data_IF_326270942020
#
_entry.id   IF_326270942020
#
_cell.length_a   1.000
_cell.length_b   1.000
_cell.length_c   1.000
_cell.angle_alpha   90.00
_cell.angle_beta   90.00
_cell.angle_gamma   90.00
#
_symmetry.space_group_name_H-M   'P 1'
#
loop_
_entity.id
_entity.type
_entity.pdbx_description
1 polymer ?
#
# COMPACT_ATOMS: atom_id res chain seq x y z
N UNK A 1 6.10 -88.15 38.09
CA UNK A 1 5.09 -89.06 37.43
C UNK A 1 4.19 -87.98 36.97
N UNK A 2 4.00 -88.25 35.57
CA UNK A 2 2.72 -87.84 35.05
C UNK A 2 2.52 -86.42 34.58
N UNK A 3 2.35 -85.57 33.71
CA UNK A 3 1.86 -84.84 32.64
C UNK A 3 0.66 -84.40 32.27
N UNK A 4 0.83 -82.61 31.86
CA UNK A 4 -0.60 -82.10 30.87
C UNK A 4 -0.95 -80.76 31.29
N UNK A 5 -0.64 -79.99 30.27
CA UNK A 5 -0.90 -79.14 29.56
C UNK A 5 -2.16 -78.20 29.87
N UNK A 6 -2.07 -76.62 29.70
CA UNK A 6 -3.19 -75.75 28.75
C UNK A 6 -2.85 -74.56 29.38
N UNK A 7 -1.84 -73.58 28.77
CA UNK A 7 -2.34 -72.65 27.34
C UNK A 7 -3.06 -71.45 27.98
N UNK A 8 -2.06 -70.31 27.70
CA UNK A 8 -2.27 -68.91 27.17
C UNK A 8 -3.07 -67.88 27.46
N UNK A 9 -2.97 -66.40 27.00
CA UNK A 9 -1.40 -65.21 26.77
C UNK A 9 -1.43 -63.90 27.92
N UNK A 10 -0.50 -63.58 28.17
CA UNK A 10 0.06 -62.51 28.44
C UNK A 10 0.44 -61.61 26.86
N UNK A 11 -0.59 -60.50 26.83
CA UNK A 11 -0.09 -59.41 25.90
C UNK A 11 0.81 -58.73 25.98
N UNK A 12 1.61 -58.20 25.58
CA UNK A 12 2.98 -57.35 25.92
C UNK A 12 1.96 -55.98 26.41
N UNK A 13 2.67 -55.25 27.85
CA UNK A 13 2.80 -53.88 28.16
C UNK A 13 3.49 -53.03 26.87
N UNK A 14 2.77 -52.09 26.14
CA UNK A 14 3.79 -51.57 25.36
C UNK A 14 4.10 -50.06 25.73
N UNK A 15 5.86 -49.98 25.82
CA UNK A 15 6.70 -48.66 26.62
C UNK A 15 6.54 -47.88 25.77
N UNK A 16 5.21 -46.73 25.81
CA UNK A 16 4.76 -45.49 25.30
C UNK A 16 6.94 -44.68 25.39
N UNK A 17 7.54 -44.21 24.56
CA UNK A 17 8.72 -43.41 24.76
C UNK A 17 7.69 -41.70 24.68
N UNK A 18 7.69 -41.46 25.89
CA UNK A 18 7.10 -39.77 25.55
C UNK A 18 8.45 -38.88 25.14
N UNK A 19 8.73 -38.75 23.41
CA UNK A 19 9.24 -37.81 22.92
C UNK A 19 8.87 -36.24 23.64
N UNK A 20 9.91 -35.91 24.65
CA UNK A 20 9.92 -34.71 24.77
C UNK A 20 9.70 -33.62 23.53
N UNK A 21 9.01 -33.57 22.96
CA UNK A 21 8.55 -32.44 21.99
C UNK A 21 9.00 -31.45 22.75
N UNK A 22 10.57 -30.64 22.90
CA UNK A 22 11.36 -29.56 22.90
C UNK A 22 10.54 -28.76 22.23
N UNK A 23 9.07 -27.54 22.71
CA UNK A 23 8.72 -26.43 22.45
C UNK A 23 9.82 -25.66 22.45
N UNK A 24 10.71 -25.50 20.97
CA UNK A 24 11.42 -24.05 21.56
C UNK A 24 10.54 -22.93 21.56
N UNK A 25 10.58 -22.34 22.65
CA UNK A 25 10.57 -20.95 22.77
C UNK A 25 11.13 -19.76 21.44
N UNK A 26 10.41 -19.62 21.03
CA UNK A 26 10.74 -18.28 19.67
C UNK A 26 12.11 -17.48 20.23
N UNK A 27 12.40 -18.11 19.25
CA UNK A 27 14.42 -17.45 19.52
C UNK A 27 13.63 -15.89 20.10
N UNK A 28 14.51 -15.32 20.72
CA UNK A 28 14.42 -14.26 22.50
C UNK A 28 14.96 -13.05 20.54
N UNK A 29 15.91 -13.24 20.14
CA UNK A 29 16.32 -12.23 18.99
C UNK A 29 15.23 -11.83 17.87
N UNK A 30 14.30 -12.90 17.57
CA UNK A 30 13.32 -12.99 16.65
C UNK A 30 12.43 -12.03 17.42
N UNK A 31 12.05 -12.57 18.84
CA UNK A 31 10.55 -11.50 19.17
C UNK A 31 11.19 -9.95 19.95
N UNK A 32 12.41 -9.91 19.95
CA UNK A 32 13.40 -8.52 20.01
C UNK A 32 12.70 -7.33 18.80
N UNK A 33 13.27 -8.64 17.77
CA UNK A 33 13.00 -7.61 16.45
C UNK A 33 11.45 -7.52 15.58
N UNK A 34 10.69 -8.18 16.23
CA UNK A 34 9.23 -8.22 16.14
C UNK A 34 8.23 -7.07 16.89
N UNK A 35 9.51 -6.81 18.15
CA UNK A 35 8.73 -5.74 19.25
C UNK A 35 9.47 -4.61 18.68
N UNK A 36 10.71 -4.35 17.82
CA UNK A 36 11.13 -3.12 17.32
C UNK A 36 10.01 -2.99 15.95
N UNK A 37 9.95 -3.75 15.06
CA UNK A 37 9.35 -3.34 13.80
C UNK A 37 7.71 -3.22 14.41
N UNK A 38 7.22 -3.27 15.43
CA UNK A 38 6.16 -2.75 15.83
C UNK A 38 6.20 -1.22 16.03
N UNK A 39 7.10 -1.28 16.96
CA UNK A 39 7.05 0.60 16.80
C UNK A 39 7.19 1.15 16.40
N UNK A 40 8.02 0.58 15.42
CA UNK A 40 8.51 1.56 13.31
C UNK A 40 7.08 1.54 12.73
N UNK A 41 5.98 0.56 13.15
CA UNK A 41 5.00 0.45 11.90
C UNK A 41 3.56 0.75 12.43
N UNK A 42 3.40 0.71 14.00
CA UNK A 42 2.41 1.11 14.60
C UNK A 42 2.25 2.27 14.85
N UNK A 43 3.39 2.68 15.88
CA UNK A 43 3.60 3.48 16.73
C UNK A 43 4.65 4.64 16.06
N UNK A 44 4.71 4.73 14.97
CA UNK A 44 5.57 5.57 14.01
C UNK A 44 6.99 6.21 14.85
N UNK A 45 7.30 5.58 15.79
CA UNK A 45 8.49 5.68 16.54
C UNK A 45 9.89 5.77 16.14
N UNK A 46 10.07 6.30 14.83
CA UNK A 46 11.31 5.21 14.36
C UNK A 46 12.69 5.71 15.18
N UNK A 47 12.46 6.83 16.37
CA UNK A 47 14.14 6.79 17.05
C UNK A 47 13.71 5.94 18.19
N UNK A 48 12.73 5.73 18.14
CA UNK A 48 12.58 4.10 19.64
C UNK A 48 13.33 2.89 18.97
N UNK A 49 12.66 2.67 17.81
CA UNK A 49 12.60 1.16 16.71
C UNK A 49 14.29 1.43 16.69
N UNK A 50 15.06 2.41 16.26
CA UNK A 50 16.36 2.47 15.95
C UNK A 50 17.03 2.01 17.20
N UNK A 51 17.00 2.69 18.71
CA UNK A 51 17.21 1.97 19.67
C UNK A 51 17.47 0.62 19.82
N UNK A 52 16.39 -0.01 19.63
CA UNK A 52 15.66 -1.15 19.86
C UNK A 52 16.70 -2.63 18.44
N UNK A 53 16.65 -1.90 17.83
CA UNK A 53 17.80 -2.12 16.51
C UNK A 53 18.95 -2.60 16.75
N UNK A 54 19.56 -1.45 17.15
CA UNK A 54 21.05 -1.29 17.45
C UNK A 54 21.14 -2.13 19.33
N UNK A 55 20.23 -2.05 19.94
CA UNK A 55 20.43 -3.24 21.21
C UNK A 55 20.24 -4.76 20.63
N UNK A 56 19.67 -4.72 19.68
CA UNK A 56 19.80 -5.83 19.05
C UNK A 56 21.03 -6.55 18.04
N UNK A 57 21.62 -5.94 17.30
CA UNK A 57 22.86 -5.92 16.75
C UNK A 57 23.69 -5.76 17.96
N UNK A 58 24.14 -5.34 18.91
CA UNK A 58 25.06 -5.03 19.90
C UNK A 58 25.01 -6.97 20.62
N UNK A 59 23.78 -6.93 20.54
CA UNK A 59 23.58 -8.25 21.46
C UNK A 59 23.66 -9.75 20.69
N UNK A 60 22.94 -10.01 19.71
CA UNK A 60 22.81 -11.16 18.85
C UNK A 60 23.91 -10.90 17.22
N UNK A 61 24.86 -9.71 16.84
CA UNK A 61 25.66 -9.60 15.98
C UNK A 61 26.39 -10.45 15.73
N UNK A 62 26.77 -11.88 16.82
CA UNK A 62 27.63 -12.65 16.49
C UNK A 62 26.84 -14.26 16.62
N UNK A 63 26.01 -14.13 17.65
CA UNK A 63 25.19 -15.28 18.33
C UNK A 63 24.23 -15.39 17.57
N UNK A 64 23.69 -14.36 16.42
CA UNK A 64 22.39 -14.61 15.60
C UNK A 64 22.02 -13.57 14.17
N UNK A 65 23.34 -13.96 13.71
CA UNK A 65 23.94 -13.07 12.75
C UNK A 65 23.01 -12.52 11.58
N UNK A 66 21.79 -13.75 11.18
CA UNK A 66 20.20 -13.35 10.67
C UNK A 66 19.39 -12.16 11.09
N UNK A 67 19.29 -12.51 12.57
CA UNK A 67 18.18 -11.36 13.09
C UNK A 67 18.92 -10.43 12.98
N UNK A 68 20.48 -10.00 12.94
CA UNK A 68 21.32 -8.72 13.42
C UNK A 68 21.33 -8.20 12.30
N UNK A 69 21.28 -8.73 11.31
CA UNK A 69 21.21 -8.34 9.79
C UNK A 69 20.14 -7.71 9.19
N UNK A 70 18.72 -8.55 9.82
CA UNK A 70 17.28 -7.70 9.70
C UNK A 70 17.61 -6.50 10.33
N UNK A 71 17.74 -6.45 11.99
CA UNK A 71 18.22 -5.22 12.24
C UNK A 71 18.28 -4.02 11.88
N UNK A 72 19.66 -4.37 11.15
CA UNK A 72 20.58 -2.84 10.70
C UNK A 72 19.72 -2.86 9.15
N UNK A 73 19.35 -3.79 8.63
CA UNK A 73 18.36 -3.24 7.55
C UNK A 73 17.64 -2.23 7.92
N UNK A 74 16.69 -2.93 9.21
CA UNK A 74 15.36 -2.03 9.51
C UNK A 74 15.97 -0.70 10.00
N UNK A 75 16.81 -0.81 10.54
CA UNK A 75 17.80 0.59 11.40
C UNK A 75 18.41 1.69 9.96
N UNK A 76 19.21 1.03 9.50
CA UNK A 76 19.41 1.60 8.17
C UNK A 76 18.20 2.72 6.95
N UNK A 77 17.34 2.06 7.26
CA UNK A 77 16.18 2.02 6.53
C UNK A 77 15.23 3.18 7.56
N UNK A 78 15.10 3.15 8.35
CA UNK A 78 14.65 4.06 9.79
C UNK A 78 15.65 5.39 9.46
N UNK A 79 16.96 5.32 9.39
CA UNK A 79 17.93 6.75 9.55
C UNK A 79 17.51 6.98 8.32
N UNK A 80 17.42 6.60 7.24
CA UNK A 80 16.97 6.96 5.78
C UNK A 80 15.64 7.95 5.79
N UNK A 81 14.60 7.34 6.13
CA UNK A 81 13.50 7.86 6.43
C UNK A 81 13.65 9.30 7.14
N UNK A 82 14.25 9.21 8.31
CA UNK A 82 14.80 10.48 8.80
C UNK A 82 15.88 11.10 8.35
N UNK A 83 16.44 10.56 7.35
CA UNK A 83 16.91 12.16 6.59
C UNK A 83 18.98 12.27 7.12
N UNK A 84 19.11 11.27 8.03
CA UNK A 84 20.04 10.77 9.13
C UNK A 84 21.66 10.32 8.51
N UNK A 85 22.48 11.10 8.27
CA UNK A 85 23.61 10.37 7.91
C UNK A 85 24.36 8.92 7.85
N UNK A 86 23.95 8.84 9.29
CA UNK A 86 23.76 7.55 9.76
C UNK A 86 23.31 6.16 9.20
N UNK A 87 22.63 6.93 7.98
CA UNK A 87 22.10 5.56 7.10
C UNK A 87 23.48 4.81 6.29
N UNK A 88 23.91 5.89 5.53
CA UNK A 88 24.56 5.42 4.82
C UNK A 88 26.12 4.61 5.82
N UNK A 89 26.36 5.04 6.90
CA UNK A 89 26.92 4.25 7.54
C UNK A 89 26.73 2.97 7.87
N UNK A 90 25.52 2.85 8.87
CA UNK A 90 24.92 1.49 8.54
C UNK A 90 24.50 0.74 7.43
N UNK A 91 24.73 1.36 5.98
CA UNK A 91 24.62 0.39 4.87
C UNK A 91 26.12 -0.02 4.26
N UNK A 92 26.91 0.60 4.67
CA UNK A 92 28.28 0.22 4.64
C UNK A 92 28.56 -0.55 5.73
N UNK A 93 27.86 -0.98 6.80
CA UNK A 93 28.32 -1.31 7.87
C UNK A 93 27.77 -3.09 7.42
N UNK A 94 26.40 -2.99 6.84
CA UNK A 94 26.17 -4.26 6.35
C UNK A 94 26.75 -5.23 5.57
N UNK A 95 27.36 -4.34 4.74
CA UNK A 95 28.27 -4.58 3.55
C UNK A 95 29.83 -5.43 3.63
N UNK A 96 30.15 -4.82 4.91
CA UNK A 96 31.84 -4.81 5.71
C UNK A 96 31.77 -6.23 6.51
N UNK A 97 30.82 -5.67 7.48
CA UNK A 97 30.51 -6.96 8.42
C UNK A 97 29.76 -8.32 8.33
N UNK A 98 29.02 -8.36 7.14
CA UNK A 98 28.06 -9.33 7.37
C UNK A 98 27.64 -9.77 6.12
N UNK A 99 28.96 -10.00 5.35
CA UNK A 99 28.88 -10.31 4.05
C UNK A 99 28.63 -12.20 4.04
N UNK A 100 28.68 -12.74 4.63
CA UNK A 100 27.50 -14.12 5.22
C UNK A 100 26.22 -14.14 4.47
N UNK A 101 25.53 -12.58 4.88
CA UNK A 101 24.18 -12.74 4.93
C UNK A 101 24.13 -11.99 3.51
N UNK A 102 23.68 -12.83 2.65
CA UNK A 102 24.04 -12.90 0.76
C UNK A 102 22.79 -11.36 0.47
N UNK A 103 21.43 -11.61 0.91
CA UNK A 103 20.22 -10.91 1.03
C UNK A 103 20.54 -9.34 1.17
N UNK A 104 20.99 -9.58 2.54
CA UNK A 104 21.31 -8.28 3.24
C UNK A 104 22.41 -7.37 2.30
N UNK A 105 23.50 -8.16 2.17
CA UNK A 105 24.58 -7.37 1.63
C UNK A 105 23.94 -7.00 -0.07
N UNK A 106 23.19 -7.69 -0.36
CA UNK A 106 22.50 -6.90 -2.03
C UNK A 106 21.77 -6.03 -1.53
N UNK A 107 21.15 -6.13 -0.64
CA UNK A 107 19.68 -4.60 -0.19
C UNK A 107 20.93 -3.46 0.43
N UNK A 108 21.69 -3.51 0.89
CA UNK A 108 22.69 -2.90 1.47
C UNK A 108 23.78 -2.17 0.39
N UNK A 109 23.89 -3.06 -0.75
CA UNK A 109 24.94 -2.52 -2.05
C UNK A 109 23.93 -1.72 -2.57
N UNK A 110 22.52 -1.81 -3.00
CA UNK A 110 21.71 -1.20 -3.64
C UNK A 110 21.49 0.26 -3.49
N UNK A 111 21.62 0.60 -2.11
CA UNK A 111 21.16 1.83 -1.24
C UNK A 111 22.50 2.63 -0.86
N UNK A 112 23.47 1.68 -1.01
CA UNK A 112 25.06 2.61 -1.10
C UNK A 112 25.22 3.06 -2.13
N UNK A 113 24.79 2.61 -3.47
CA UNK A 113 25.02 2.96 -4.97
C UNK A 113 23.89 4.05 -5.46
N UNK A 114 22.70 4.40 -4.57
CA UNK A 114 21.79 5.23 -4.25
C UNK A 114 22.03 6.38 -3.58
N UNK A 115 22.81 6.16 -2.68
CA UNK A 115 23.24 7.45 -2.13
C UNK A 115 24.85 7.66 -2.41
N UNK A 116 25.19 6.85 -3.41
CA UNK A 116 26.81 7.43 -3.82
C UNK A 116 26.67 8.53 -5.06
N UNK A 117 25.51 9.17 -5.33
CA UNK A 117 25.25 9.77 -6.03
C UNK A 117 25.93 11.31 -5.53
N UNK A 118 26.04 11.20 -4.71
CA UNK A 118 26.75 13.08 -4.28
C UNK A 118 27.95 13.47 -5.37
N UNK A 119 27.56 13.95 -6.72
CA UNK A 119 28.98 14.76 -7.28
C UNK A 119 29.51 13.62 -8.29
N UNK A 120 28.31 13.27 -9.54
CA UNK A 120 29.52 12.80 -10.80
C UNK A 120 27.93 13.78 -11.85
N UNK A 121 28.37 14.16 -12.96
CA UNK A 121 27.37 15.12 -13.75
C UNK A 121 27.23 13.76 -14.67
N UNK A 122 26.54 12.75 -14.50
CA UNK A 122 25.84 11.98 -15.67
C UNK A 122 25.06 13.10 -16.32
N UNK A 123 24.50 13.40 -17.68
CA UNK A 123 23.28 14.10 -17.91
C UNK A 123 22.18 14.40 -16.98
N UNK A 124 22.19 15.10 -16.28
CA UNK A 124 21.07 14.72 -15.30
C UNK A 124 19.45 15.28 -15.81
N UNK A 125 18.73 14.89 -16.04
CA UNK A 125 17.68 14.87 -15.93
C UNK A 125 17.30 15.72 -14.62
N UNK A 126 16.60 16.91 -14.85
CA UNK A 126 16.65 17.80 -13.60
C UNK A 126 15.84 17.40 -12.99
N UNK A 127 15.98 17.19 -12.09
CA UNK A 127 15.19 16.24 -10.96
C UNK A 127 14.52 17.90 -9.90
N UNK A 128 14.09 18.59 -10.54
CA UNK A 128 12.90 19.78 -9.82
C UNK A 128 12.38 19.26 -8.61
N UNK A 129 13.21 19.27 -7.28
CA UNK A 129 11.81 19.02 -6.28
C UNK A 129 10.80 19.86 -5.70
N UNK A 130 9.37 19.66 -6.21
CA UNK A 130 8.44 20.17 -6.00
C UNK A 130 7.93 20.56 -5.10
N UNK A 131 7.85 21.32 -4.09
CA UNK A 131 7.52 21.56 -2.78
C UNK A 131 5.93 22.01 -2.50
N UNK A 132 5.16 21.14 -2.96
CA UNK A 132 3.58 21.62 -2.39
C UNK A 132 3.59 21.69 -1.42
N UNK A 133 3.14 22.83 -1.08
CA UNK A 133 2.73 23.58 0.11
C UNK A 133 2.03 22.85 1.08
N UNK A 134 2.33 23.53 2.64
CA UNK A 134 2.07 22.87 3.70
C UNK A 134 0.76 21.88 4.13
N UNK A 135 -0.31 21.87 3.05
CA UNK A 135 -1.25 21.15 3.73
C UNK A 135 -2.37 20.64 2.09
N UNK A 136 -1.45 20.46 0.63
CA UNK A 136 -1.70 19.55 0.28
C UNK A 136 -1.33 18.61 -0.70
N UNK A 137 -2.08 17.10 -0.30
CA UNK A 137 -1.94 15.67 -0.92
C UNK A 137 -1.72 16.21 -2.57
N UNK A 138 -0.62 16.05 -3.42
CA UNK A 138 -0.83 15.63 -4.29
C UNK A 138 -1.17 13.99 -4.65
N UNK A 139 -2.68 13.86 -4.79
CA UNK A 139 -3.13 12.65 -5.37
C UNK A 139 -2.66 12.00 -6.41
N UNK A 140 -2.36 12.80 -7.89
CA UNK A 140 -1.79 12.77 -8.82
C UNK A 140 -1.78 13.95 -9.83
N UNK A 141 -0.22 13.93 -10.71
CA UNK A 141 -0.28 14.45 -11.78
C UNK A 141 -0.30 14.53 -13.27
N UNK A 142 -0.30 15.16 -13.89
CA UNK A 142 -0.47 14.59 -14.97
C UNK A 142 0.67 14.36 -15.94
N UNK A 143 0.61 13.17 -16.73
CA UNK A 143 1.69 13.11 -17.65
C UNK A 143 2.94 13.82 -18.34
N UNK A 144 2.02 14.57 -18.52
CA UNK A 144 3.11 16.03 -19.08
C UNK A 144 3.35 16.36 -17.84
N UNK A 145 3.57 16.68 -16.67
CA UNK A 145 4.04 17.24 -15.43
C UNK A 145 3.59 18.56 -15.21
N UNK A 146 2.28 19.01 -16.12
CA UNK A 146 1.99 20.37 -16.17
C UNK A 146 1.03 20.41 -15.44
N UNK A 147 -0.02 19.72 -14.59
CA UNK A 147 -1.28 20.03 -13.83
C UNK A 147 -1.10 18.90 -12.47
N UNK A 148 -1.45 19.86 -11.49
CA UNK A 148 -1.50 18.61 -10.16
C UNK A 148 -2.92 18.54 -9.81
N UNK A 149 -3.44 17.69 -8.89
CA UNK A 149 -4.94 17.96 -8.64
C UNK A 149 -4.36 16.87 -7.27
N UNK A 150 -5.49 17.49 -6.18
CA UNK A 150 -5.59 16.65 -5.03
C UNK A 150 -6.44 17.23 -4.10
N UNK A 151 -6.92 16.50 -3.21
CA UNK A 151 -8.13 17.33 -1.95
C UNK A 151 -7.14 18.50 -1.21
N UNK A 152 -7.80 19.51 -0.61
CA UNK A 152 -7.21 20.56 0.29
C UNK A 152 -8.20 19.99 1.71
N UNK A 153 -7.26 19.36 2.23
CA UNK A 153 -8.11 18.67 3.54
C UNK A 153 -8.29 19.81 4.68
N UNK A 154 -8.14 21.15 4.52
CA UNK A 154 -8.90 22.46 5.44
C UNK A 154 -9.96 22.45 5.63
N UNK A 155 -10.58 22.52 3.80
CA UNK A 155 -12.10 22.61 3.00
C UNK A 155 -12.48 21.27 2.51
N UNK A 156 -12.09 20.68 2.19
CA UNK A 156 -12.28 19.74 1.31
C UNK A 156 -12.74 19.74 0.08
N UNK A 157 -12.27 21.16 -0.75
CA UNK A 157 -12.22 21.40 -1.71
C UNK A 157 -11.04 20.53 -2.78
N UNK A 158 -11.33 20.50 -3.61
CA UNK A 158 -11.00 19.73 -5.32
C UNK A 158 -9.99 20.65 -5.66
N UNK A 159 -8.94 20.79 -5.41
CA UNK A 159 -8.07 21.91 -6.01
C UNK A 159 -6.61 21.42 -7.36
N UNK A 160 -6.67 22.19 -7.95
CA UNK A 160 -5.89 21.82 -9.12
C UNK A 160 -5.16 23.03 -9.22
N UNK A 161 -3.70 22.66 -10.01
CA UNK A 161 -2.31 23.59 -9.58
C UNK A 161 -2.34 23.34 -11.18
N UNK A 162 -1.52 24.52 -11.59
CA UNK A 162 -0.43 24.31 -12.74
C UNK A 162 0.66 24.72 -12.15
N UNK A 163 1.21 23.91 -12.13
CA UNK A 163 2.81 23.67 -11.90
C UNK A 163 3.74 24.22 -12.48
N UNK A 164 3.50 24.98 -14.26
CA UNK A 164 4.05 25.84 -14.86
C UNK A 164 4.00 27.26 -13.99
N UNK A 165 2.75 27.56 -14.26
CA UNK A 165 2.73 29.24 -13.57
C UNK A 165 2.56 29.38 -11.95
N UNK A 166 2.21 28.06 -11.25
CA UNK A 166 1.75 27.90 -10.00
C UNK A 166 0.95 28.24 -10.07
N UNK A 167 -0.22 28.78 -10.04
CA UNK A 167 -1.82 29.09 -10.22
C UNK A 167 -2.13 27.98 -9.85
N UNK A 168 -3.34 27.95 -8.78
CA UNK A 168 -4.24 27.18 -8.18
C UNK A 168 -5.33 27.58 -8.25
N UNK A 169 -6.52 26.73 -8.87
CA UNK A 169 -7.88 26.82 -9.20
C UNK A 169 -8.76 25.75 -8.14
N UNK A 170 -9.77 25.77 -7.65
CA UNK A 170 -10.57 25.47 -6.99
C UNK A 170 -11.93 24.77 -7.84
N UNK A 171 -12.21 23.87 -8.72
CA UNK A 171 -12.87 23.54 -9.28
C UNK A 171 -14.57 23.21 -8.64
N UNK A 172 -14.23 22.72 -7.44
CA UNK A 172 -15.05 21.98 -6.53
C UNK A 172 -15.52 22.75 -5.33
N UNK A 173 -16.24 22.88 -4.52
CA UNK A 173 -15.99 23.86 -3.35
C UNK A 173 -16.29 22.75 -2.00
N UNK A 174 -15.86 22.04 -1.08
CA UNK A 174 -16.23 21.24 0.16
C UNK A 174 -16.78 21.87 1.30
N UNK A 175 -17.59 21.66 2.38
CA UNK A 175 -18.46 22.05 3.14
C UNK A 175 -17.73 21.96 4.64
N UNK A 176 -17.68 22.88 5.43
CA UNK A 176 -17.13 22.32 6.70
C UNK A 176 -18.64 22.79 7.90
N UNK A 177 -18.47 22.24 8.56
CA UNK A 177 -19.76 21.86 10.07
C UNK A 177 -18.70 21.75 11.25
N UNK A 178 -19.50 22.32 12.29
CA UNK A 178 -18.61 22.29 13.66
C UNK A 178 -17.79 21.01 13.92
N UNK A 179 -18.05 19.93 13.14
CA UNK A 179 -17.62 18.43 13.32
C UNK A 179 -16.39 18.55 12.55
N UNK A 180 -15.79 19.45 11.69
CA UNK A 180 -14.86 19.05 10.65
C UNK A 180 -15.79 19.06 9.36
N UNK A 181 -15.27 18.16 8.29
CA UNK A 181 -16.09 17.86 6.59
C UNK A 181 -16.68 17.40 6.96
N UNK A 182 -17.54 18.47 6.21
CA UNK A 182 -18.88 17.84 6.04
C UNK A 182 -19.08 17.22 4.73
N UNK A 183 -18.53 17.78 3.70
CA UNK A 183 -18.76 17.62 2.45
C UNK A 183 -17.25 18.00 1.41
N UNK A 184 -16.76 16.92 0.82
CA UNK A 184 -15.55 16.66 0.25
C UNK A 184 -14.66 15.99 -0.86
N UNK A 185 -14.83 16.38 -1.60
CA UNK A 185 -13.81 15.54 -2.92
C UNK A 185 -12.49 14.70 -2.56
N UNK A 186 -12.39 14.04 -3.15
CA UNK A 186 -10.82 13.07 -3.22
C UNK A 186 -10.90 11.93 -4.34
N UNK A 187 -9.73 11.39 -4.84
CA UNK A 187 -9.52 10.67 -5.28
C UNK A 187 -9.58 11.46 -6.99
N UNK A 188 -9.19 12.08 -7.12
CA UNK A 188 -9.23 13.05 -8.61
C UNK A 188 -8.04 12.10 -9.80
N UNK A 189 -8.78 12.46 -10.72
CA UNK A 189 -8.30 12.03 -12.34
C UNK A 189 -8.57 12.79 -13.34
N UNK A 190 -7.57 12.67 -13.87
CA UNK A 190 -7.59 13.49 -15.06
C UNK A 190 -8.12 12.77 -16.65
N UNK A 191 -8.88 13.55 -17.01
CA UNK A 191 -9.63 13.32 -18.14
C UNK A 191 -8.38 12.64 -19.39
N UNK A 192 -8.25 11.71 -20.35
CA UNK A 192 -7.26 11.85 -21.46
C UNK A 192 -6.61 12.95 -22.04
N UNK A 193 -7.77 13.66 -22.51
CA UNK A 193 -7.61 14.97 -23.26
C UNK A 193 -7.21 16.32 -21.95
N UNK A 194 -7.41 15.86 -20.69
CA UNK A 194 -7.11 16.89 -19.68
C UNK A 194 -8.17 17.83 -19.43
N UNK A 195 -9.51 17.89 -19.78
CA UNK A 195 -10.16 19.03 -20.26
C UNK A 195 -11.16 18.46 -18.86
N UNK A 196 -11.32 17.46 -18.36
CA UNK A 196 -12.14 16.83 -17.11
C UNK A 196 -11.66 16.17 -15.73
N UNK A 197 -12.02 16.48 -15.20
CA UNK A 197 -11.42 15.80 -13.74
C UNK A 197 -12.89 14.44 -13.44
N UNK A 198 -12.40 13.13 -13.21
CA UNK A 198 -13.34 12.79 -12.28
C UNK A 198 -12.73 12.31 -10.84
N UNK A 199 -14.20 12.64 -9.89
CA UNK A 199 -13.20 12.68 -8.15
C UNK A 199 -14.27 11.79 -7.23
N UNK A 200 -14.21 11.00 -6.32
CA UNK A 200 -14.97 11.17 -5.61
C UNK A 200 -15.87 12.06 -4.65
N UNK A 201 -16.66 12.17 -4.34
CA UNK A 201 -17.68 13.04 -3.39
C UNK A 201 -18.36 12.77 -2.84
N UNK A 202 -17.98 13.04 -1.30
CA UNK A 202 -18.20 12.42 0.02
C UNK A 202 -19.04 13.62 0.42
N UNK A 203 -20.39 13.43 0.72
CA UNK A 203 -21.24 14.57 1.42
C UNK A 203 -21.77 13.14 2.46
N UNK A 204 -21.91 14.45 3.77
CA UNK A 204 -23.23 14.12 5.49
C UNK A 204 -24.14 14.59 4.87
N UNK A 205 -24.94 13.72 5.33
CA UNK A 205 -26.12 15.13 5.97
C UNK A 205 -26.41 15.14 7.62
N UNK A 206 -27.46 15.99 7.41
CA UNK A 206 -27.76 16.43 9.03
C UNK A 206 -27.82 15.40 9.97
N UNK A 207 -28.07 14.18 9.56
CA UNK A 207 -28.15 12.87 10.18
C UNK A 207 -26.76 12.36 10.88
N UNK A 208 -25.85 12.75 9.84
CA UNK A 208 -24.63 11.92 9.99
C UNK A 208 -24.21 11.17 9.25
N UNK A 209 -25.00 10.68 8.00
CA UNK A 209 -24.63 9.55 6.68
C UNK A 209 -24.22 10.42 5.90
N UNK A 210 -22.78 9.80 6.12
CA UNK A 210 -22.04 9.93 4.83
C UNK A 210 -22.36 9.26 3.20
N UNK A 211 -22.70 9.73 2.43
CA UNK A 211 -22.81 9.11 0.95
C UNK A 211 -21.64 9.01 0.19
N UNK A 212 -21.17 8.53 -0.71
CA UNK A 212 -20.26 8.55 -1.94
C UNK A 212 -21.02 8.71 -2.93
N UNK A 213 -20.38 9.55 -3.94
CA UNK A 213 -20.89 9.64 -5.41
C UNK A 213 -20.04 9.96 -6.66
N UNK A 214 -19.92 9.51 -7.44
CA UNK A 214 -18.39 9.24 -8.46
C UNK A 214 -18.97 10.77 -8.99
N UNK A 215 -18.39 11.86 -9.48
CA UNK A 215 -18.56 13.08 -9.80
C UNK A 215 -17.12 13.39 -11.05
N UNK A 216 -17.88 14.35 -12.13
CA UNK A 216 -17.09 14.92 -12.98
C UNK A 216 -17.11 16.33 -13.25
N UNK A 217 -16.06 17.31 -13.38
CA UNK A 217 -16.32 18.30 -13.58
C UNK A 217 -15.00 19.03 -14.68
N UNK A 218 -15.25 20.13 -15.14
CA UNK A 218 -14.75 20.49 -16.14
C UNK A 218 -13.51 21.05 -15.10
N UNK A 219 -12.31 20.79 -15.55
CA UNK A 219 -10.88 21.98 -15.44
C UNK A 219 -11.13 23.07 -15.39
N UNK A 220 -11.68 23.50 -16.52
CA UNK A 220 -11.79 25.25 -16.12
C UNK A 220 -12.72 25.86 -15.06
N UNK A 221 -13.70 24.62 -14.10
CA UNK A 221 -14.36 24.93 -13.64
C UNK A 221 -16.01 25.03 -14.45
N UNK A 222 -16.79 24.37 -13.66
CA UNK A 222 -17.97 24.03 -14.14
C UNK A 222 -19.19 23.60 -13.19
N UNK A 223 -20.29 23.61 -13.14
CA UNK A 223 -21.04 23.04 -12.43
C UNK A 223 -20.91 21.52 -12.88
N UNK A 224 -20.56 21.17 -11.52
CA UNK A 224 -20.05 19.53 -11.52
C UNK A 224 -21.18 18.49 -11.82
N UNK A 225 -21.28 17.61 -12.94
CA UNK A 225 -22.16 16.10 -13.41
C UNK A 225 -21.67 15.40 -12.85
N UNK A 226 -22.91 14.87 -11.76
CA UNK A 226 -23.15 13.42 -11.08
C UNK A 226 -23.14 12.04 -12.10
N UNK A 227 -22.16 11.33 -11.80
CA UNK A 227 -22.17 10.39 -12.41
C UNK A 227 -22.70 8.70 -11.92
N UNK A 228 -22.63 8.28 -10.89
CA UNK A 228 -23.31 7.42 -9.91
C UNK A 228 -23.31 8.24 -8.65
N UNK A 229 -24.31 7.81 -8.10
CA UNK A 229 -24.61 7.91 -6.16
C UNK A 229 -25.62 6.58 -6.11
N UNK A 230 -25.35 5.02 -5.34
CA UNK A 230 -25.52 3.94 -5.08
C UNK A 230 -26.04 3.46 -3.56
N UNK A 231 -25.60 4.30 -2.95
CA UNK A 231 -25.80 4.06 -1.49
C UNK A 231 -27.51 3.76 -1.80
N UNK A 232 -27.57 2.62 -0.51
CA UNK A 232 -26.29 2.15 0.10
C UNK A 232 -26.24 0.67 -0.63
N UNK A 233 -25.85 0.32 -1.52
CA UNK A 233 -25.86 -0.96 -2.41
C UNK A 233 -24.40 -0.49 -2.49
N UNK A 234 -23.39 0.64 -2.52
CA UNK A 234 -22.06 0.93 -2.66
C UNK A 234 -21.74 1.87 -1.36
N UNK A 235 -20.84 2.09 -0.31
CA UNK A 235 -20.55 2.19 0.49
C UNK A 235 -19.54 3.58 0.01
N UNK A 236 -18.38 3.33 -0.60
CA UNK A 236 -16.98 4.12 -1.55
C UNK A 236 -17.11 3.84 -3.19
N UNK A 237 -17.20 4.81 -3.85
CA UNK A 237 -16.24 4.97 -4.93
C UNK A 237 -15.38 5.39 -4.92
N UNK A 238 -13.75 4.99 -5.26
CA UNK A 238 -12.33 5.58 -5.52
C UNK A 238 -11.94 5.45 -6.87
N UNK A 239 -11.83 6.64 -7.55
CA UNK A 239 -11.47 7.02 -8.97
C UNK A 239 -10.17 6.31 -8.95
N UNK A 240 -9.61 5.50 -9.88
CA UNK A 240 -8.40 5.17 -10.41
C UNK A 240 -7.82 5.50 -11.48
N UNK A 241 -8.65 5.48 -12.57
CA UNK A 241 -8.29 6.52 -14.42
C UNK A 241 -9.51 6.34 -14.80
N UNK A 242 -9.36 6.85 -16.10
CA UNK A 242 -10.22 7.35 -16.89
C UNK A 242 -9.59 6.25 -17.81
N UNK A 243 -10.81 5.37 -18.56
CA UNK A 243 -10.43 4.55 -19.55
C UNK A 243 -9.55 5.50 -21.15
N UNK A 244 -8.81 5.12 -21.99
CA UNK A 244 -8.17 6.11 -22.83
C UNK A 244 -9.30 6.63 -24.23
N UNK A 245 -9.93 5.63 -24.22
CA UNK A 245 -11.59 6.41 -25.09
C UNK A 245 -12.09 7.46 -24.47
N UNK A 246 -11.98 8.03 -22.77
CA UNK A 246 -12.87 9.24 -22.15
C UNK A 246 -13.96 8.31 -21.69
N UNK A 247 -14.53 7.16 -21.80
CA UNK A 247 -15.86 6.98 -21.86
C UNK A 247 -16.13 5.89 -20.31
N UNK A 248 -15.54 5.10 -20.03
CA UNK A 248 -15.48 4.64 -18.57
C UNK A 248 -14.22 5.34 -17.28
N UNK A 249 -14.98 5.20 -16.54
CA UNK A 249 -13.77 5.02 -15.13
C UNK A 249 -13.39 3.95 -14.64
N UNK A 250 -12.16 3.39 -14.60
CA UNK A 250 -11.63 2.34 -13.53
C UNK A 250 -11.98 3.02 -12.14
N UNK A 251 -12.34 2.42 -11.36
CA UNK A 251 -12.94 2.43 -9.73
C UNK A 251 -12.61 1.06 -9.04
N UNK A 252 -11.88 1.40 -7.80
CA UNK A 252 -12.48 0.88 -6.45
C UNK A 252 -13.67 1.23 -5.94
N UNK A 253 -14.13 0.43 -5.43
CA UNK A 253 -15.89 -0.01 -5.19
C UNK A 253 -16.02 -0.72 -3.86
N UNK A 254 -16.50 -0.38 -2.72
CA UNK A 254 -16.60 -1.11 -1.46
C UNK A 254 -18.21 -1.57 -0.78
N UNK A 255 -18.87 -2.62 -0.67
CA UNK A 255 -19.81 -2.76 -0.70
C UNK A 255 -20.14 -2.46 1.07
N UNK A 256 -21.28 -1.54 1.60
CA UNK A 256 -22.07 -1.82 3.31
C UNK A 256 -21.56 -2.58 3.89
N UNK A 257 -21.24 -2.63 5.36
CA UNK A 257 -21.61 -3.34 6.13
C UNK A 257 -22.72 -4.30 5.88
N UNK A 258 -22.64 -5.51 5.95
CA UNK A 258 -21.53 -6.13 6.83
C UNK A 258 -20.80 -7.29 6.08
N UNK A 259 -20.94 -7.01 4.61
CA UNK A 259 -19.99 -7.46 2.96
C UNK A 259 -18.41 -6.78 3.34
N UNK A 260 -18.98 -5.25 3.45
CA UNK A 260 -17.22 -4.56 3.28
C UNK A 260 -16.62 -4.96 2.28
N UNK A 261 -16.83 -6.17 1.39
CA UNK A 261 -16.07 -6.68 -0.24
C UNK A 261 -15.52 -5.31 -0.79
N UNK A 262 -14.45 -5.64 -1.43
CA UNK A 262 -13.71 -4.49 -2.78
C UNK A 262 -13.98 -5.18 -3.19
N UNK A 263 -13.76 -4.38 -4.48
CA UNK A 263 -14.02 -4.55 -6.06
C UNK A 263 -13.40 -3.62 -7.29
N UNK A 264 -13.09 -4.38 -8.21
CA UNK A 264 -12.49 -3.63 -9.18
C UNK A 264 -13.24 -3.59 -10.28
N UNK A 265 -13.48 -2.46 -10.75
CA UNK A 265 -14.76 -2.28 -11.73
C UNK A 265 -14.49 -0.68 -12.60
N UNK A 266 -15.70 -1.27 -13.81
CA UNK A 266 -15.60 -0.12 -14.36
C UNK A 266 -16.41 0.57 -14.36
N UNK A 267 -17.20 1.77 -14.59
CA UNK A 267 -18.18 2.67 -14.49
C UNK A 267 -18.60 3.54 -15.62
N UNK A 268 -19.73 3.52 -16.35
CA UNK A 268 -19.79 4.19 -17.56
C UNK A 268 -19.82 5.59 -17.36
N UNK A 269 -19.50 6.32 -17.80
CA UNK A 269 -19.86 7.83 -18.09
C UNK A 269 -20.89 7.92 -18.89
N UNK A 270 -21.89 7.62 -19.47
CA UNK A 270 -23.06 7.88 -19.95
C UNK A 270 -23.94 7.50 -19.08
N UNK A 271 -23.98 6.02 -18.83
CA UNK A 271 -25.15 5.40 -18.20
C UNK A 271 -25.37 5.13 -16.54
N UNK A 272 -24.19 5.45 -16.24
CA UNK A 272 -23.61 5.45 -14.62
C UNK A 272 -23.51 3.85 -14.42
N UNK A 273 -23.41 2.66 -15.52
CA UNK A 273 -24.18 1.69 -15.16
C UNK A 273 -22.04 1.03 -14.79
N UNK A 274 -22.14 0.21 -13.61
CA UNK A 274 -20.90 -0.67 -12.56
C UNK A 274 -20.62 -2.22 -13.18
N UNK A 275 -19.62 -1.94 -14.26
CA UNK A 275 -19.32 -3.40 -14.54
C UNK A 275 -18.10 -3.63 -13.46
N UNK A 276 -18.40 -5.04 -12.90
CA UNK A 276 -17.83 -5.15 -11.46
C UNK A 276 -16.61 -6.34 -12.32
N UNK A 277 -15.19 -6.04 -12.03
CA UNK A 277 -14.18 -7.13 -13.46
C UNK A 277 -13.75 -8.16 -11.97
N UNK A 278 -13.50 -7.67 -10.84
CA UNK A 278 -13.01 -8.69 -10.30
C UNK A 278 -13.38 -8.47 -8.35
N UNK A 279 -13.93 -9.10 -7.67
CA UNK A 279 -14.44 -9.02 -6.05
C UNK A 279 -13.19 -10.02 -5.30
N UNK A 280 -12.97 -9.18 -4.10
CA UNK A 280 -11.37 -9.74 -3.25
C UNK A 280 -11.73 -9.61 -2.03
N UNK A 281 -11.61 -11.20 -1.53
CA UNK A 281 -11.89 -11.69 -0.18
C UNK A 281 -11.23 -10.67 1.09
N UNK A 282 -11.78 -10.76 2.25
CA UNK A 282 -11.45 -10.01 3.36
C UNK A 282 -9.44 -9.76 3.57
N UNK A 283 -9.43 -11.27 3.36
CA UNK A 283 -8.32 -11.69 4.03
C UNK A 283 -7.04 -10.87 2.58
N UNK A 284 -7.76 -10.65 1.31
CA UNK A 284 -6.69 -9.94 0.41
C UNK A 284 -6.23 -8.47 0.14
N UNK A 285 -7.17 -7.90 1.50
CA UNK A 285 -7.25 -6.99 1.49
C UNK A 285 -6.46 -6.19 3.36
N UNK A 286 -5.97 -5.39 3.13
CA UNK A 286 -5.42 -4.26 4.66
C UNK A 286 -6.63 -3.43 4.97
N UNK A 287 -7.90 -3.75 5.95
CA UNK A 287 -8.42 -3.02 6.19
C UNK A 287 -9.30 -3.08 5.21
N UNK A 288 -9.62 -1.95 4.88
CA UNK A 288 -11.16 -1.55 4.48
C UNK A 288 -10.24 -1.08 2.76
N UNK A 289 -8.73 -1.21 2.33
CA UNK A 289 -8.71 -0.73 1.17
C UNK A 289 -7.54 -1.72 0.06
N UNK A 290 -8.26 -1.73 -0.93
CA UNK A 290 -6.81 -2.60 -2.21
C UNK A 290 -5.59 -1.62 -2.36
N UNK A 291 -5.28 -0.38 -1.97
CA UNK A 291 -4.02 0.02 -2.03
C UNK A 291 -4.21 0.80 -3.29
N UNK A 292 -3.22 1.58 -4.14
CA UNK A 292 -3.42 1.69 -5.48
C UNK A 292 -3.46 0.82 -6.42
N UNK A 293 -4.79 1.29 -7.55
CA UNK A 293 -5.02 0.74 -9.04
C UNK A 293 -4.64 1.57 -9.58
N UNK A 294 -3.65 0.76 -10.72
CA UNK A 294 -3.46 1.56 -12.25
C UNK A 294 -4.10 0.64 -13.50
N UNK A 295 -4.05 1.95 -14.64
CA UNK A 295 -4.26 1.67 -15.85
C UNK A 295 -2.86 1.50 -16.73
N UNK A 296 -2.72 0.67 -17.73
CA UNK A 296 -1.87 0.86 -18.52
C UNK A 296 -2.30 2.02 -19.50
N UNK A 297 -1.45 2.61 -19.73
CA UNK A 297 -1.42 3.69 -20.70
C UNK A 297 -2.07 3.44 -22.35
N UNK A 298 -2.35 1.97 -22.57
CA UNK A 298 -2.91 1.27 -24.05
C UNK A 298 -4.32 1.19 -23.44
N UNK A 299 -4.40 0.86 -22.11
CA UNK A 299 -5.82 0.24 -21.47
C UNK A 299 -6.10 -1.11 -21.48
N UNK A 300 -5.36 -2.03 -21.60
CA UNK A 300 -5.42 -3.29 -21.81
C UNK A 300 -5.07 -3.73 -20.47
N UNK A 301 -4.65 -3.11 -19.64
CA UNK A 301 -4.04 -4.04 -18.46
C UNK A 301 -4.07 -2.66 -17.07
N UNK A 302 -4.88 -3.62 -15.59
CA UNK A 302 -5.01 -3.12 -14.82
C UNK A 302 -4.17 -3.66 -13.58
N UNK A 303 -3.38 -3.06 -13.16
CA UNK A 303 -2.33 -3.15 -11.82
C UNK A 303 -2.87 -3.21 -10.46
N UNK A 304 -2.59 -4.33 -9.74
CA UNK A 304 -3.25 -3.91 -8.45
C UNK A 304 -2.47 -4.20 -7.38
N UNK A 305 -2.29 -4.34 -6.47
CA UNK A 305 -1.59 -5.16 -5.11
C UNK A 305 -2.58 -6.20 -4.32
N UNK A 306 -2.16 -6.71 -3.87
CA UNK A 306 -2.78 -7.90 -2.47
C UNK A 306 -2.13 -8.83 -2.31
N UNK A 307 -2.49 -8.78 -0.79
CA UNK A 307 -1.99 -10.09 -0.51
C UNK A 307 -1.80 -11.32 -0.66
N UNK A 308 -0.89 -12.06 -0.49
CA UNK A 308 -0.30 -13.28 -1.62
C UNK A 308 -1.31 -14.40 -1.15
N UNK A 309 -1.07 -14.44 0.38
CA UNK A 309 -1.96 -15.68 1.44
C UNK A 309 -2.87 -15.15 2.35
N UNK A 310 -3.05 -16.07 3.18
CA UNK A 310 -4.02 -15.60 4.25
C UNK A 310 -2.54 -15.89 5.64
N UNK A 311 -1.75 -16.29 5.24
CA UNK A 311 -0.86 -16.49 6.61
C UNK A 311 0.45 -15.19 6.18
N UNK A 312 0.20 -14.62 5.36
CA UNK A 312 1.43 -13.90 4.95
C UNK A 312 0.80 -12.36 4.65
N UNK A 313 1.46 -11.23 5.70
CA UNK A 313 1.52 -9.83 4.91
C UNK A 313 2.07 -9.55 3.49
N UNK A 314 2.58 -10.31 2.98
CA UNK A 314 3.65 -9.89 1.82
C UNK A 314 2.22 -9.48 1.05
N UNK A 315 2.79 -8.30 -0.26
CA UNK A 315 1.97 -7.82 -0.88
C UNK A 315 2.48 -8.04 -2.22
N UNK A 316 1.73 -8.74 -3.22
CA UNK A 316 2.22 -8.92 -4.79
C UNK A 316 1.63 -7.86 -5.95
N UNK A 317 2.12 -7.68 -6.97
CA UNK A 317 1.39 -7.02 -7.82
C UNK A 317 1.18 -8.00 -8.76
N UNK A 318 -0.24 -7.63 -9.26
CA UNK A 318 -1.20 -8.78 -10.16
C UNK A 318 -1.21 -8.00 -11.00
N UNK A 319 -1.69 -8.17 -12.51
CA UNK A 319 -2.01 -7.49 -13.55
C UNK A 319 -3.51 -8.30 -13.80
N UNK A 320 -4.21 -7.74 -14.13
CA UNK A 320 -5.43 -7.82 -14.69
C UNK A 320 -6.05 -7.73 -16.24
N UNK A 321 -6.54 -8.18 -17.30
CA UNK A 321 -7.04 -7.54 -18.44
C UNK A 321 -7.88 -6.64 -18.08
N UNK A 322 -8.28 -5.60 -18.65
CA UNK A 322 -9.14 -4.17 -18.32
C UNK A 322 -10.60 -4.82 -19.10
N UNK A 323 -10.64 -5.85 -19.85
CA UNK A 323 -11.69 -6.05 -20.29
C UNK A 323 -12.03 -7.45 -19.58
N UNK A 324 -11.54 -7.43 -18.40
CA UNK A 324 -11.96 -8.77 -17.61
C UNK A 324 -11.73 -10.31 -18.08
N UNK A 325 -11.08 -10.50 -19.44
CA UNK A 325 -10.68 -11.62 -19.67
C UNK A 325 -9.57 -12.23 -19.33
N UNK A 326 -9.45 -12.62 -17.91
CA UNK A 326 -8.60 -13.05 -17.30
C UNK A 326 -7.36 -12.59 -16.52
N UNK A 327 -6.76 -13.12 -15.30
CA UNK A 327 -5.49 -12.24 -14.64
C UNK A 327 -4.26 -12.99 -14.87
N UNK A 328 -3.10 -12.22 -14.99
CA UNK A 328 -1.81 -12.85 -14.87
C UNK A 328 -1.17 -12.45 -13.54
N UNK A 329 -0.38 -12.94 -12.88
CA UNK A 329 0.50 -12.82 -11.63
C UNK A 329 2.05 -12.29 -12.58
N UNK A 330 2.47 -10.67 -11.95
CA UNK A 330 3.50 -9.73 -12.90
C UNK A 330 4.67 -10.58 -11.88
N UNK A 331 4.74 -10.23 -10.45
CA UNK A 331 6.02 -10.22 -9.96
C UNK A 331 5.77 -11.10 -8.84
N UNK A 332 6.87 -11.63 -8.48
CA UNK A 332 7.24 -12.10 -6.75
C UNK A 332 7.92 -11.77 -5.96
N UNK A 333 8.25 -10.82 -5.30
CA UNK A 333 8.92 -9.61 -4.58
C UNK A 333 8.46 -10.05 -2.78
N UNK A 334 9.44 -10.01 -1.53
CA UNK A 334 9.05 -9.95 -0.40
C UNK A 334 9.13 -8.16 -0.65
N UNK A 335 8.01 -7.95 0.07
CA UNK A 335 7.84 -6.48 0.50
C UNK A 335 6.33 -6.12 0.25
N UNK A 336 6.12 -4.87 0.99
CA UNK A 336 4.84 -4.46 0.49
C UNK A 336 5.03 -3.37 -0.51
N UNK A 337 4.35 -3.81 -1.88
CA UNK A 337 4.66 -2.81 -2.99
C UNK A 337 2.84 -2.30 -2.79
N UNK A 338 2.80 -1.33 -2.83
CA UNK A 338 1.28 -0.64 -1.92
C UNK A 338 0.74 0.12 -3.45
N UNK A 339 1.78 0.73 -4.29
CA UNK A 339 1.47 1.50 -5.34
C UNK A 339 2.38 1.10 -6.46
N UNK A 340 1.52 -0.30 -7.33
CA UNK A 340 2.06 -0.26 -8.66
C UNK A 340 1.61 0.93 -9.66
N UNK A 341 2.67 1.29 -10.64
CA UNK A 341 2.13 2.44 -11.46
C UNK A 341 2.36 1.71 -12.94
#
# INVERSE_FOLDING_TARGET
MIRRFLAIPVIALALSTVGHVVAQQPDRAVLLLQAAQQKETVEGDLTSAIKQYETIVSTYGKTNRPVAAKALLRMASAYQRLGDAQAQKTWARIVAEFGDQADAVAEARVRLTAGGSASRPSPSLPVSRMVTGHSSNADIVTPDGRFMAGTDWHTGDLLVRDLTSREERRPVRGRLSDGGLQDWAESPAFSPDMSQIAYSWFATDGEGRTTNSLRVVSRAGSAPREIVNRFPEYRNFDVAAWSPDGRSLLVTVMKPLPDLSVQIAWVSLETGEVRVLRTFESWQKQGNSLGKVSLSTDGHWILYSALASKESLDRHVYALAADGSGQSQLTMTAGACTDPV
#
